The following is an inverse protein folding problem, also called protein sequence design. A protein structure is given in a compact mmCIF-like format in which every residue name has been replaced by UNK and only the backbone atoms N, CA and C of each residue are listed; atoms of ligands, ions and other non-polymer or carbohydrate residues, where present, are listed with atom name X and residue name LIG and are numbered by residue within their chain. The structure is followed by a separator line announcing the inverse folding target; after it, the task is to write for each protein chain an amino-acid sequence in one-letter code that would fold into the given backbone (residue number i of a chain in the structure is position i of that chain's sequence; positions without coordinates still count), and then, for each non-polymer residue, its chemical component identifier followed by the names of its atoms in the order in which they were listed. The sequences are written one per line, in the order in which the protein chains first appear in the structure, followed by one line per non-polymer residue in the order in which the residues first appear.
data_IF_512357550581
#
_entry.id   IF_512357550581
#
_cell.length_a   1.000
_cell.length_b   1.000
_cell.length_c   1.000
_cell.angle_alpha   90.00
_cell.angle_beta   90.00
_cell.angle_gamma   90.00
#
_symmetry.space_group_name_H-M   'P 1'
#
loop_
_entity.id
_entity.type
_entity.pdbx_description
1 polymer ?
#
# COMPACT_ATOMS: atom_id res chain seq x y z
N UNK A 1 28.54 -15.26 11.31
CA UNK A 1 28.43 -13.99 10.61
C UNK A 1 29.35 -13.09 9.42
N UNK A 2 28.53 -13.05 8.50
CA UNK A 2 28.87 -12.37 7.12
C UNK A 2 28.79 -10.95 7.46
N UNK A 3 29.73 -9.91 7.14
CA UNK A 3 29.94 -8.46 7.26
C UNK A 3 30.17 -7.94 6.06
N UNK A 4 30.04 -7.05 5.49
CA UNK A 4 30.09 -6.50 4.04
C UNK A 4 29.99 -5.24 4.28
N UNK A 5 31.46 -3.92 4.60
CA UNK A 5 31.35 -2.81 4.33
C UNK A 5 31.98 -2.29 3.53
N UNK A 6 31.03 -1.65 2.58
CA UNK A 6 31.44 -0.95 0.96
C UNK A 6 30.31 0.06 0.80
N UNK A 7 30.99 0.56 0.27
CA UNK A 7 30.06 1.78 -1.03
C UNK A 7 28.98 1.62 -1.82
N UNK A 8 28.90 0.22 -2.15
CA UNK A 8 28.28 -0.10 -3.16
C UNK A 8 28.48 -1.92 -3.33
N UNK A 9 27.61 -2.64 -2.84
CA UNK A 9 27.44 -3.92 -3.29
C UNK A 9 26.25 -3.84 -4.54
N UNK A 10 26.88 -4.22 -5.39
CA UNK A 10 26.24 -4.74 -6.80
C UNK A 10 26.18 -6.50 -7.13
N UNK A 11 25.10 -6.89 -7.21
CA UNK A 11 24.99 -8.27 -7.29
C UNK A 11 24.19 -8.22 -8.89
N UNK A 12 24.85 -9.09 -9.75
CA UNK A 12 24.20 -9.07 -10.80
C UNK A 12 23.91 -10.75 -11.20
N UNK A 13 22.87 -11.40 -10.62
CA UNK A 13 22.35 -12.92 -10.97
C UNK A 13 21.46 -12.54 -12.09
N UNK A 14 21.67 -13.57 -12.89
CA UNK A 14 21.00 -13.92 -14.23
C UNK A 14 19.55 -15.08 -13.77
N UNK A 15 19.87 -15.35 -12.92
CA UNK A 15 18.47 -16.58 -12.55
C UNK A 15 17.53 -15.71 -11.52
N UNK A 16 18.09 -15.86 -9.83
CA UNK A 16 17.44 -15.52 -9.05
C UNK A 16 18.70 -15.12 -7.76
N UNK A 17 18.78 -14.26 -6.62
CA UNK A 17 19.18 -14.02 -5.56
C UNK A 17 17.77 -14.69 -4.39
N UNK A 18 18.36 -15.86 -3.46
CA UNK A 18 17.56 -16.04 -2.89
C UNK A 18 18.17 -16.21 -1.09
N UNK A 19 17.61 -15.40 -0.39
CA UNK A 19 17.48 -14.83 0.62
C UNK A 19 16.69 -15.72 1.22
N UNK A 20 17.35 -16.52 2.17
CA UNK A 20 16.32 -17.45 3.55
C UNK A 20 17.00 -16.87 5.01
N UNK A 21 16.04 -15.73 5.32
CA UNK A 21 16.21 -15.24 6.50
C UNK A 21 14.01 -14.87 7.22
N UNK A 22 14.48 -14.95 8.58
CA UNK A 22 13.38 -14.30 9.15
C UNK A 22 12.85 -13.03 8.75
N UNK A 23 13.94 -12.27 8.53
CA UNK A 23 13.22 -10.60 8.49
C UNK A 23 15.20 -9.84 7.26
N UNK A 24 14.30 -9.50 6.13
CA UNK A 24 15.22 -8.73 5.77
C UNK A 24 15.05 -7.16 5.52
N UNK A 25 16.11 -6.28 5.88
CA UNK A 25 15.95 -4.96 6.28
C UNK A 25 16.71 -3.98 5.32
N UNK A 26 16.17 -2.38 5.25
CA UNK A 26 17.10 -1.76 4.31
C UNK A 26 16.57 -0.18 5.47
N UNK A 27 17.68 0.32 6.02
CA UNK A 27 17.55 1.29 6.72
C UNK A 27 16.84 2.45 5.73
N UNK A 28 16.99 2.73 4.53
CA UNK A 28 16.23 4.37 3.96
C UNK A 28 14.94 3.71 3.31
N UNK A 29 15.42 2.71 2.11
CA UNK A 29 14.78 2.61 0.82
C UNK A 29 15.06 1.77 0.37
N UNK A 30 13.78 0.62 0.04
CA UNK A 30 13.48 -0.54 -0.67
C UNK A 30 12.79 -0.18 -2.35
N UNK A 31 13.96 -0.26 -3.02
CA UNK A 31 12.99 -0.30 -4.20
C UNK A 31 13.16 -1.14 -5.28
N UNK A 32 12.17 -2.14 -5.90
CA UNK A 32 11.75 -3.03 -6.69
C UNK A 32 11.33 -2.57 -7.99
N UNK A 33 11.80 -2.58 -9.40
CA UNK A 33 11.86 -2.06 -10.20
C UNK A 33 10.99 -2.72 -10.92
N UNK A 34 10.52 -4.18 -10.17
CA UNK A 34 9.44 -5.27 -11.04
C UNK A 34 8.11 -5.36 -10.05
N UNK A 35 8.11 -6.23 -9.48
CA UNK A 35 6.48 -6.33 -8.49
C UNK A 35 7.44 -6.94 -7.20
N UNK A 36 6.68 -6.52 -6.29
CA UNK A 36 6.98 -6.89 -4.61
C UNK A 36 5.56 -8.02 -4.76
N UNK A 37 6.04 -9.23 -4.07
CA UNK A 37 4.75 -10.41 -3.60
C UNK A 37 4.93 -10.79 -2.29
N UNK A 38 3.80 -10.60 -1.35
CA UNK A 38 3.83 -10.99 -0.05
C UNK A 38 2.64 -11.68 0.58
N UNK A 39 3.20 -12.73 0.73
CA UNK A 39 2.41 -13.64 0.27
C UNK A 39 1.75 -13.80 1.96
N UNK A 40 2.28 -13.70 2.79
CA UNK A 40 1.98 -14.01 4.51
C UNK A 40 1.41 -12.44 4.69
N UNK A 41 0.75 -11.81 3.76
CA UNK A 41 1.20 -10.40 4.28
C UNK A 41 1.19 -9.38 4.09
N UNK A 42 1.29 -8.19 4.05
CA UNK A 42 2.11 -6.77 3.63
C UNK A 42 1.47 -5.88 4.83
N UNK A 43 2.73 -5.32 5.24
CA UNK A 43 2.18 -4.16 6.59
C UNK A 43 3.25 -2.68 5.67
N UNK A 44 2.27 -1.70 5.45
CA UNK A 44 3.04 -0.56 4.74
C UNK A 44 2.38 0.36 6.09
N UNK A 45 3.78 0.91 6.64
CA UNK A 45 3.65 2.47 7.88
C UNK A 45 4.23 3.62 6.71
N UNK A 46 3.32 4.10 5.99
CA UNK A 46 3.58 5.30 5.09
C UNK A 46 4.33 6.54 5.73
N UNK A 47 4.19 6.53 6.98
CA UNK A 47 4.41 7.62 7.55
C UNK A 47 3.48 8.96 7.17
N UNK A 48 4.48 9.91 6.22
CA UNK A 48 3.49 10.60 5.58
C UNK A 48 2.33 10.21 4.23
N UNK A 49 2.32 9.17 4.17
CA UNK A 49 1.47 8.32 3.35
C UNK A 49 2.39 7.25 2.34
N UNK A 50 1.11 7.03 1.96
CA UNK A 50 1.64 6.01 0.29
C UNK A 50 0.95 6.15 -0.34
N UNK A 51 1.16 6.10 -1.99
CA UNK A 51 0.55 6.52 -3.13
C UNK A 51 0.96 5.61 -4.09
N UNK A 52 -0.45 5.54 -4.90
CA UNK A 52 -0.21 4.27 -5.87
C UNK A 52 -0.39 5.26 -7.21
N UNK A 53 0.26 4.88 -8.31
CA UNK A 53 -0.37 5.52 -9.64
C UNK A 53 -0.35 3.81 -10.42
N UNK A 54 -1.88 4.40 -10.81
CA UNK A 54 -2.83 3.14 -11.72
C UNK A 54 -3.61 2.68 -10.51
N UNK A 55 -4.15 1.65 -11.61
CA UNK A 55 -5.35 0.39 -10.76
C UNK A 55 -4.93 -0.43 -9.58
N UNK A 56 -5.47 0.30 -8.31
CA UNK A 56 -5.23 -1.40 -6.63
C UNK A 56 -6.43 -1.74 -6.93
N UNK A 57 -6.66 -3.23 -7.10
CA UNK A 57 -7.90 -3.86 -7.12
C UNK A 57 -7.44 -4.88 -6.10
N UNK A 58 -8.82 -5.16 -4.99
CA UNK A 58 -8.58 -6.01 -3.93
C UNK A 58 -9.73 -6.81 -4.01
N UNK A 59 -9.33 -7.87 -3.96
CA UNK A 59 -9.98 -9.27 -4.39
C UNK A 59 -10.93 -9.78 -3.11
N UNK A 60 -11.55 -9.41 -2.02
CA UNK A 60 -12.05 -9.44 -1.39
C UNK A 60 -11.71 -8.96 -0.19
N UNK A 61 -11.88 -9.66 1.28
CA UNK A 61 -12.04 -8.53 2.44
C UNK A 61 -12.18 -7.14 2.73
N UNK A 62 -11.92 -7.08 3.59
CA UNK A 62 -12.78 -5.80 4.43
C UNK A 62 -11.27 -4.52 4.45
N UNK A 63 -12.17 -3.43 3.98
CA UNK A 63 -11.32 -2.30 4.22
C UNK A 63 -11.65 -1.15 5.16
N UNK A 64 -10.24 -0.97 6.28
CA UNK A 64 -10.75 -0.59 7.19
C UNK A 64 -10.13 1.02 7.35
N UNK A 65 -10.38 2.07 7.52
CA UNK A 65 -9.98 3.41 7.42
C UNK A 65 -10.56 3.96 8.82
N UNK A 66 -9.68 4.59 9.84
CA UNK A 66 -10.23 5.84 10.77
C UNK A 66 -10.32 6.90 10.28
N UNK A 67 -9.88 7.43 8.32
CA UNK A 67 -10.20 8.66 7.92
C UNK A 67 -11.17 8.72 7.30
N UNK A 68 -11.14 9.58 6.17
CA UNK A 68 -12.32 9.59 5.27
C UNK A 68 -11.66 8.83 3.83
N UNK A 69 -12.23 8.09 2.89
CA UNK A 69 -12.12 8.12 1.40
C UNK A 69 -12.64 8.53 1.11
N UNK A 70 -11.84 9.31 -0.22
CA UNK A 70 -12.31 10.26 -1.11
C UNK A 70 -12.46 9.38 -2.96
N UNK A 71 -13.20 10.22 -3.13
CA UNK A 71 -13.11 9.47 -5.01
C UNK A 71 -13.39 10.96 -5.55
N UNK A 72 -12.12 11.16 -5.93
CA UNK A 72 -12.21 12.84 -6.56
C UNK A 72 -12.91 13.58 -5.35
N UNK A 73 -13.22 14.52 -5.24
CA UNK A 73 -14.09 15.34 -4.37
C UNK A 73 -14.97 14.71 -3.26
N UNK A 74 -15.54 13.46 -3.69
CA UNK A 74 -16.44 12.91 -2.82
C UNK A 74 -16.31 12.16 -1.72
N UNK A 75 -16.22 12.67 -0.54
CA UNK A 75 -16.32 12.04 0.59
C UNK A 75 -16.89 10.73 1.15
N UNK A 76 -16.45 9.65 0.86
CA UNK A 76 -17.30 8.41 1.19
C UNK A 76 -18.36 8.32 3.15
N UNK A 77 -17.82 8.87 3.66
CA UNK A 77 -18.20 8.80 5.08
C UNK A 77 -19.36 10.31 4.94
N UNK A 78 -18.95 11.19 4.14
CA UNK A 78 -19.93 12.79 4.13
C UNK A 78 -20.71 13.09 3.16
N UNK A 79 -20.49 11.93 2.11
CA UNK A 79 -21.43 12.08 1.23
C UNK A 79 -23.33 11.81 0.93
N UNK A 80 -24.02 12.37 0.43
CA UNK A 80 -25.40 12.50 0.40
C UNK A 80 -26.05 12.23 -1.23
N UNK A 81 -27.25 12.02 -1.67
CA UNK A 81 -27.86 12.00 -2.33
C UNK A 81 -29.03 12.81 -2.03
N UNK A 82 -29.76 12.46 -3.90
CA UNK A 82 -31.31 13.23 -3.76
C UNK A 82 -31.61 12.38 -3.28
N UNK A 83 -32.73 12.66 -1.72
CA UNK A 83 -33.87 12.04 -1.56
C UNK A 83 -35.25 11.59 -2.69
N UNK A 84 -35.84 11.00 -2.74
CA UNK A 84 -36.99 10.24 -3.07
C UNK A 84 -38.26 11.00 -3.30
N UNK A 85 -38.15 11.98 -2.08
CA UNK A 85 -39.37 12.78 -2.16
C UNK A 85 -39.03 14.51 -2.12
N UNK A 86 -37.91 14.32 -3.28
CA UNK A 86 -37.91 15.92 -3.24
C UNK A 86 -36.34 16.60 -2.26
N UNK A 87 -36.31 16.15 -0.95
CA UNK A 87 -35.10 16.64 -0.61
C UNK A 87 -33.46 15.97 -0.32
N UNK A 88 -32.83 15.82 0.36
CA UNK A 88 -31.43 15.20 0.82
C UNK A 88 -31.37 14.24 1.42
N UNK A 89 -30.60 13.24 1.04
CA UNK A 89 -29.99 12.26 2.17
C UNK A 89 -29.36 12.76 3.23
N UNK A 90 -29.55 12.21 4.56
CA UNK A 90 -28.51 12.33 5.53
C UNK A 90 -26.92 11.52 5.18
N UNK A 91 -26.27 11.94 6.14
CA UNK A 91 -24.52 11.09 5.47
C UNK A 91 -24.97 9.65 5.88
N UNK A 92 -23.86 8.51 5.44
CA UNK A 92 -24.18 7.38 6.04
C UNK A 92 -24.06 7.30 7.30
N UNK A 93 -24.22 6.27 7.66
CA UNK A 93 -24.49 5.64 9.49
C UNK A 93 -22.74 5.39 9.39
#
# INVERSE_FOLDING_TARGET
MIEIDCDVLKIKAATKVAISSPLVETDQVFTAQGQINGNGGMAVQGGSGASFSGNVTQNGGDFTTSGDVKAGTISLKNHKHGGDSGGMTDKPQ
#
